data_IF_507068506655
#
_entry.id   IF_507068506655
#
_cell.length_a   1.000
_cell.length_b   1.000
_cell.length_c   1.000
_cell.angle_alpha   90.00
_cell.angle_beta   90.00
_cell.angle_gamma   90.00
#
_symmetry.space_group_name_H-M   'P 1'
#
loop_
_entity.id
_entity.type
_entity.pdbx_description
1 polymer ?
#
# COMPACT_ATOMS: atom_id res chain seq x y z
N UNK A 1 -15.21 -9.84 27.70
CA UNK A 1 -13.71 -9.26 28.25
C UNK A 1 -13.74 -8.88 28.95
N UNK A 2 -12.88 -9.20 30.60
CA UNK A 2 -12.77 -8.51 31.82
C UNK A 2 -11.78 -7.44 31.31
N UNK A 3 -12.42 -6.27 31.97
CA UNK A 3 -11.60 -4.95 32.03
C UNK A 3 -10.41 -5.15 32.65
N UNK A 4 -9.31 -5.47 31.64
CA UNK A 4 -8.09 -5.60 31.62
C UNK A 4 -7.26 -4.45 31.04
N UNK A 5 -7.78 -3.52 29.99
CA UNK A 5 -7.14 -2.74 29.12
C UNK A 5 -8.22 -1.58 28.60
N UNK A 6 -8.68 -0.76 30.57
CA UNK A 6 -9.68 0.13 30.11
C UNK A 6 -8.97 1.46 30.98
N UNK A 7 -8.20 1.49 31.64
CA UNK A 7 -7.29 2.74 32.68
C UNK A 7 -5.84 3.47 32.44
N UNK A 8 -5.09 2.95 31.60
CA UNK A 8 -3.73 3.57 31.54
C UNK A 8 -3.62 3.69 30.06
N UNK A 9 -4.20 3.85 29.72
CA UNK A 9 -3.87 3.69 27.73
C UNK A 9 -5.00 4.01 26.87
N UNK A 10 -5.09 5.48 26.49
CA UNK A 10 -6.28 5.90 25.91
C UNK A 10 -6.62 5.80 24.27
N UNK A 11 -6.45 4.54 24.09
CA UNK A 11 -6.47 4.24 22.87
C UNK A 11 -7.77 3.48 22.86
N UNK A 12 -9.21 3.79 21.97
CA UNK A 12 -9.92 2.92 21.94
C UNK A 12 -10.12 1.98 20.61
N UNK A 13 -9.31 0.46 20.99
CA UNK A 13 -9.61 -0.07 19.92
C UNK A 13 -10.65 -0.53 19.08
N UNK A 14 -11.94 0.34 19.29
CA UNK A 14 -13.20 0.26 18.61
C UNK A 14 -13.33 0.99 17.38
N UNK A 15 -12.18 2.14 17.46
CA UNK A 15 -11.73 2.76 15.61
C UNK A 15 -10.80 2.72 15.07
N UNK A 16 -10.12 1.49 15.94
CA UNK A 16 -9.29 1.03 14.90
C UNK A 16 -9.43 -0.43 14.31
N UNK A 17 -9.76 -1.37 15.04
CA UNK A 17 -10.04 -2.80 14.94
C UNK A 17 -11.51 -2.98 14.68
N UNK A 18 -12.35 -3.58 13.86
CA UNK A 18 -13.69 -4.06 13.31
C UNK A 18 -13.75 -4.94 13.79
N UNK A 19 -14.84 -5.51 13.92
CA UNK A 19 -14.91 -7.29 14.84
C UNK A 19 -16.02 -8.08 13.22
N UNK A 20 -15.04 -9.33 13.42
CA UNK A 20 -16.16 -9.81 11.62
C UNK A 20 -16.04 -11.03 12.53
N UNK A 21 -17.11 -11.99 12.35
CA UNK A 21 -17.20 -13.61 12.31
C UNK A 21 -16.15 -14.15 11.37
N UNK A 22 -15.29 -14.76 11.69
CA UNK A 22 -13.82 -15.39 11.53
C UNK A 22 -14.37 -16.87 12.07
N UNK A 23 -14.06 -17.97 10.72
CA UNK A 23 -13.82 -19.78 11.16
C UNK A 23 -12.75 -19.98 12.37
N UNK A 24 -13.31 -20.35 13.16
CA UNK A 24 -11.86 -21.11 13.98
C UNK A 24 -11.67 -22.50 13.38
N UNK A 25 -10.43 -22.76 14.40
CA UNK A 25 -9.85 -24.50 13.74
C UNK A 25 -10.88 -25.31 14.21
N UNK A 26 -12.09 -24.85 14.95
CA UNK A 26 -13.22 -25.72 15.32
C UNK A 26 -14.08 -25.62 15.07
N UNK A 27 -14.30 -25.22 13.21
CA UNK A 27 -15.48 -24.93 12.33
C UNK A 27 -16.39 -24.03 12.82
N UNK A 28 -16.54 -23.34 13.80
CA UNK A 28 -17.20 -22.65 14.19
C UNK A 28 -17.06 -20.94 14.20
N UNK A 29 -17.70 -20.16 14.06
CA UNK A 29 -17.83 -18.82 13.88
C UNK A 29 -17.57 -17.81 15.54
N UNK A 30 -16.52 -16.83 15.61
CA UNK A 30 -16.62 -16.26 16.64
C UNK A 30 -16.24 -14.98 15.98
N UNK A 31 -16.11 -13.86 16.60
CA UNK A 31 -16.21 -12.25 16.47
C UNK A 31 -14.75 -12.05 16.87
N UNK A 32 -14.02 -11.93 16.09
CA UNK A 32 -12.86 -11.63 15.84
C UNK A 32 -12.52 -10.35 15.43
N UNK A 33 -11.38 -9.42 16.52
CA UNK A 33 -10.88 -8.20 16.08
C UNK A 33 -9.92 -8.23 14.93
N UNK A 34 -10.43 -7.25 13.92
CA UNK A 34 -9.69 -7.58 12.60
C UNK A 34 -9.70 -5.42 12.09
N UNK A 35 -8.22 -5.67 11.94
CA UNK A 35 -8.00 -4.06 11.43
C UNK A 35 -7.00 -4.56 9.82
N UNK A 36 -7.17 -3.33 9.37
CA UNK A 36 -6.65 -3.48 7.36
C UNK A 36 -5.09 -2.88 7.96
N UNK A 37 -4.23 -2.35 6.86
CA UNK A 37 -2.57 -2.47 7.12
C UNK A 37 -3.05 -1.20 7.59
N UNK A 38 -3.76 0.17 7.26
CA UNK A 38 -3.40 1.15 7.97
C UNK A 38 -3.55 1.17 9.33
N UNK A 39 -4.78 0.39 9.73
CA UNK A 39 -5.60 0.29 11.37
C UNK A 39 -4.31 -0.70 11.81
N UNK A 40 -3.49 -1.71 11.43
CA UNK A 40 -2.58 -2.53 12.05
C UNK A 40 -0.93 -1.44 12.05
N UNK A 41 -1.06 -0.56 10.96
CA UNK A 41 0.14 0.40 11.45
C UNK A 41 0.08 1.37 12.92
N UNK A 42 -1.49 1.75 13.07
CA UNK A 42 -1.77 2.59 13.67
C UNK A 42 -1.64 1.85 15.29
N UNK A 43 -1.76 0.95 15.37
CA UNK A 43 -1.52 -0.11 16.31
C UNK A 43 -0.02 -0.15 17.15
N UNK A 44 0.60 -0.13 16.03
CA UNK A 44 2.23 -0.63 16.34
C UNK A 44 2.74 1.41 16.56
N UNK A 45 2.25 2.15 16.01
CA UNK A 45 2.82 3.60 16.73
C UNK A 45 1.71 3.49 18.26
N UNK A 46 0.41 3.01 18.68
CA UNK A 46 0.45 3.56 19.70
C UNK A 46 0.95 2.85 21.07
N UNK A 47 1.80 1.33 20.82
CA UNK A 47 1.91 0.31 21.61
C UNK A 47 3.62 1.24 22.60
N UNK A 48 3.47 1.26 23.77
CA UNK A 48 4.55 1.63 24.51
C UNK A 48 5.49 1.72 24.67
N UNK A 49 5.82 0.49 24.03
CA UNK A 49 6.68 -0.82 24.73
C UNK A 49 8.13 0.05 23.72
N UNK A 50 9.47 -0.44 24.47
CA UNK A 50 10.41 -0.13 23.64
C UNK A 50 11.09 -1.36 22.40
N UNK A 51 10.14 -2.57 22.46
CA UNK A 51 10.05 -3.28 21.43
C UNK A 51 9.64 -3.05 20.29
N UNK A 52 8.28 -1.88 20.31
CA UNK A 52 7.61 -1.36 19.23
C UNK A 52 8.58 -0.30 18.41
N UNK A 53 9.57 0.22 19.38
CA UNK A 53 10.53 1.21 18.43
C UNK A 53 10.42 1.11 17.05
N UNK A 54 11.90 -0.03 17.11
CA UNK A 54 12.20 -0.88 15.78
C UNK A 54 10.88 -0.12 14.87
N UNK A 55 10.08 -0.52 14.72
CA UNK A 55 9.05 -0.72 13.76
C UNK A 55 8.70 0.82 13.61
N UNK A 56 8.58 1.79 14.69
CA UNK A 56 8.11 3.27 14.14
C UNK A 56 9.74 4.17 13.81
N UNK A 57 10.10 3.88 14.20
CA UNK A 57 11.36 4.47 13.47
C UNK A 57 11.73 3.87 12.01
N UNK A 58 11.13 2.74 11.24
CA UNK A 58 11.49 2.72 10.25
C UNK A 58 9.98 2.81 9.58
N UNK A 59 8.68 3.57 10.34
CA UNK A 59 7.57 4.04 9.92
C UNK A 59 8.46 5.66 9.61
N UNK A 60 8.63 6.45 10.48
CA UNK A 60 9.35 7.64 10.55
C UNK A 60 10.29 8.05 9.02
N UNK A 61 11.39 6.39 9.33
CA UNK A 61 12.61 6.93 8.15
C UNK A 61 11.37 6.72 6.67
N UNK A 62 10.94 5.80 6.13
CA UNK A 62 9.37 5.55 5.15
C UNK A 62 8.52 6.65 5.18
N UNK A 63 8.35 7.73 5.89
CA UNK A 63 7.43 8.75 5.80
C UNK A 63 8.40 10.15 5.43
N UNK A 64 9.69 10.24 6.13
CA UNK A 64 10.77 10.89 5.86
C UNK A 64 10.61 10.67 3.76
N UNK A 65 11.35 9.94 3.62
CA UNK A 65 11.66 9.35 2.05
C UNK A 65 10.41 9.93 1.65
N UNK A 66 8.80 9.42 1.84
CA UNK A 66 8.35 9.77 1.12
C UNK A 66 7.80 11.63 0.78
N UNK A 67 8.16 12.23 1.91
CA UNK A 67 8.26 13.58 2.12
C UNK A 67 9.08 14.01 0.97
N UNK A 68 10.46 13.91 0.87
CA UNK A 68 11.47 13.92 0.28
C UNK A 68 10.94 13.42 -1.54
N UNK A 69 10.39 12.36 -1.69
CA UNK A 69 10.38 12.06 -2.86
C UNK A 69 9.21 12.72 -3.52
N UNK A 70 8.04 13.70 -2.84
CA UNK A 70 7.01 14.74 -3.31
C UNK A 70 7.64 15.78 -3.75
N UNK A 71 8.84 16.41 -3.01
CA UNK A 71 9.92 17.55 -2.61
C UNK A 71 10.94 17.19 -4.33
N UNK A 72 11.07 16.13 -4.84
CA UNK A 72 12.27 15.84 -5.78
C UNK A 72 11.36 14.17 -5.81
N UNK A 73 10.43 14.46 -7.41
CA UNK A 73 10.20 13.16 -7.95
C UNK A 73 11.13 12.09 -8.73
N UNK A 74 12.38 13.07 -8.81
CA UNK A 74 13.30 12.03 -9.37
C UNK A 74 13.88 10.88 -8.32
N UNK A 75 13.61 10.74 -7.18
CA UNK A 75 14.13 9.88 -6.20
C UNK A 75 12.90 9.01 -6.36
N UNK A 76 11.55 9.11 -6.11
CA UNK A 76 10.66 8.22 -6.63
C UNK A 76 10.77 7.23 -7.62
N UNK A 77 11.45 8.04 -9.15
CA UNK A 77 11.75 7.52 -10.15
C UNK A 77 13.23 6.15 -9.75
N UNK A 78 13.96 6.45 -8.87
CA UNK A 78 14.90 5.75 -8.94
C UNK A 78 15.20 4.74 -7.83
N UNK A 79 13.38 4.94 -7.04
CA UNK A 79 13.28 4.10 -5.83
C UNK A 79 12.50 2.88 -6.90
N UNK A 80 11.76 3.18 -7.73
CA UNK A 80 10.68 2.39 -8.70
C UNK A 80 12.06 1.14 -9.56
N UNK A 81 13.02 1.86 -9.65
CA UNK A 81 14.04 1.06 -10.47
C UNK A 81 14.86 -0.11 -9.05
N UNK A 82 14.96 0.40 -8.28
CA UNK A 82 15.14 -0.20 -7.35
C UNK A 82 14.66 -0.99 -6.75
N UNK A 83 13.21 -1.17 -7.21
CA UNK A 83 12.13 -2.01 -6.67
C UNK A 83 12.15 -3.44 -7.80
N UNK A 84 12.68 -2.94 -8.61
CA UNK A 84 12.36 -3.68 -9.79
C UNK A 84 14.05 -4.88 -9.60
N UNK A 85 15.06 -3.81 -9.44
CA UNK A 85 16.18 -4.74 -9.23
C UNK A 85 15.78 -5.48 -8.05
N UNK A 86 15.81 -5.05 -7.00
CA UNK A 86 15.02 -6.36 -5.71
C UNK A 86 14.96 -7.41 -6.35
N UNK A 87 13.43 -7.07 -6.98
CA UNK A 87 13.11 -8.24 -7.96
C UNK A 87 13.41 -9.21 -8.30
N UNK A 88 14.77 -8.83 -8.69
CA UNK A 88 15.15 -9.73 -10.32
C UNK A 88 15.57 -9.19 -11.42
N UNK A 89 14.54 -8.09 -11.74
CA UNK A 89 14.28 -7.88 -13.18
C UNK A 89 16.10 -7.39 -13.44
N UNK A 90 16.44 -7.34 -15.14
CA UNK A 90 17.41 -6.46 -15.52
C UNK A 90 17.31 -5.52 -15.96
N UNK A 91 18.19 -4.37 -15.81
CA UNK A 91 18.29 -3.18 -16.40
C UNK A 91 17.62 -3.01 -17.32
N UNK A 92 17.66 -3.16 -18.24
CA UNK A 92 17.13 -3.35 -19.63
C UNK A 92 15.21 -4.02 -19.98
N UNK A 93 14.91 -4.78 -18.98
CA UNK A 93 13.71 -5.40 -18.66
C UNK A 93 13.12 -3.90 -18.47
N UNK A 94 14.12 -3.57 -17.10
CA UNK A 94 13.39 -2.13 -16.17
C UNK A 94 13.01 -0.63 -17.24
N UNK A 95 13.67 -0.44 -17.52
CA UNK A 95 13.72 0.49 -18.69
C UNK A 95 12.83 0.57 -19.89
N UNK A 96 12.80 -0.76 -19.91
CA UNK A 96 11.79 -1.07 -21.15
C UNK A 96 10.42 -1.31 -20.63
N UNK A 97 10.53 -1.28 -18.87
CA UNK A 97 9.14 -1.65 -18.41
C UNK A 97 8.43 0.19 -18.37
N UNK A 98 9.38 0.77 -17.86
CA UNK A 98 9.36 2.07 -17.70
C UNK A 98 8.55 3.12 -18.88
N UNK A 99 9.22 2.68 -20.07
CA UNK A 99 8.78 3.26 -20.92
C UNK A 99 7.52 2.91 -21.70
N UNK A 100 6.99 1.58 -21.42
CA UNK A 100 5.75 1.04 -21.80
C UNK A 100 4.42 1.73 -20.50
N UNK A 101 5.00 2.20 -19.22
CA UNK A 101 4.00 2.75 -18.73
C UNK A 101 4.05 4.42 -18.87
N UNK A 102 5.05 4.88 -19.31
CA UNK A 102 4.40 6.57 -19.89
C UNK A 102 4.14 6.79 -21.32
N UNK A 103 3.93 5.31 -21.96
CA UNK A 103 3.01 5.36 -23.28
C UNK A 103 1.51 4.94 -22.87
N UNK A 104 1.45 4.19 -22.08
CA UNK A 104 0.35 3.95 -21.90
C UNK A 104 -0.57 5.04 -20.95
N UNK A 105 0.51 6.09 -20.27
CA UNK A 105 -0.33 6.74 -19.24
C UNK A 105 -1.04 7.97 -20.29
N UNK A 106 0.19 8.58 -21.80
CA UNK A 106 -0.29 8.96 -22.43
C UNK A 106 -1.05 9.02 -23.52
N UNK A 107 -1.39 7.86 -23.61
CA UNK A 107 -2.35 6.98 -24.43
C UNK A 107 -4.18 7.32 -23.64
N UNK A 108 -3.83 6.92 -22.50
CA UNK A 108 -5.02 7.10 -21.71
C UNK A 108 -5.53 8.36 -21.14
N UNK A 109 -4.60 9.40 -21.09
CA UNK A 109 -4.53 11.26 -21.07
C UNK A 109 -5.61 11.24 -22.54
N UNK A 110 -4.69 10.89 -23.75
CA UNK A 110 -5.59 11.11 -24.91
C UNK A 110 -7.25 10.57 -24.75
N UNK A 111 -6.95 9.51 -24.49
CA UNK A 111 -8.48 9.19 -24.61
C UNK A 111 -9.82 9.74 -23.79
N UNK A 112 -8.70 10.37 -22.45
CA UNK A 112 -9.85 10.89 -21.62
C UNK A 112 -9.93 12.61 -22.44
N UNK A 113 -9.21 12.78 -22.90
CA UNK A 113 -9.67 14.09 -23.35
C UNK A 113 -10.19 14.10 -24.58
N UNK A 114 -10.25 12.46 -25.32
CA UNK A 114 -11.19 12.71 -26.60
C UNK A 114 -12.97 12.09 -25.98
N UNK A 115 -13.04 12.15 -24.34
CA UNK A 115 -14.14 11.94 -24.02
C UNK A 115 -14.36 10.38 -23.55
N UNK A 116 -13.65 9.26 -23.41
CA UNK A 116 -13.94 7.94 -23.68
C UNK A 116 -14.07 7.41 -22.03
N UNK A 117 -14.72 7.31 -20.99
CA UNK A 117 -14.63 6.96 -19.95
C UNK A 117 -14.32 5.60 -19.57
N UNK A 118 -13.35 5.68 -18.24
CA UNK A 118 -12.63 4.65 -18.11
C UNK A 118 -13.71 3.54 -17.80
N UNK A 119 -13.48 2.85 -18.71
CA UNK A 119 -14.10 1.42 -18.64
C UNK A 119 -13.47 0.22 -19.37
N UNK A 120 -14.28 -0.55 -19.97
CA UNK A 120 -13.63 -1.91 -20.59
C UNK A 120 -12.68 -1.70 -21.63
N UNK A 121 -12.95 -0.86 -22.58
CA UNK A 121 -12.52 0.09 -23.68
C UNK A 121 -10.78 0.09 -23.29
N UNK A 122 -10.90 0.76 -22.33
CA UNK A 122 -9.14 1.08 -21.57
C UNK A 122 -8.38 -0.12 -21.56
N UNK A 123 -9.39 -1.12 -20.52
CA UNK A 123 -9.14 -2.72 -20.33
C UNK A 123 -8.64 -3.08 -21.41
N UNK A 124 -9.08 -3.34 -22.08
CA UNK A 124 -8.77 -4.16 -23.64
C UNK A 124 -7.82 -3.74 -24.05
N UNK A 125 -7.98 -2.51 -24.43
CA UNK A 125 -6.04 -1.87 -25.02
C UNK A 125 -5.48 -2.09 -24.54
N UNK A 126 -5.43 -1.58 -23.30
CA UNK A 126 -4.28 -1.69 -22.10
C UNK A 126 -3.63 -3.27 -22.19
N UNK A 127 -4.55 -4.41 -22.75
CA UNK A 127 -4.24 -5.96 -22.52
C UNK A 127 -3.69 -6.35 -24.15
N UNK A 128 -4.07 -5.36 -25.19
CA UNK A 128 -3.52 -5.34 -26.48
C UNK A 128 -2.31 -4.74 -26.73
N UNK A 129 -2.18 -3.67 -26.09
CA UNK A 129 -0.93 -2.96 -26.12
C UNK A 129 0.42 -3.89 -25.18
N UNK A 130 0.05 -4.42 -24.12
CA UNK A 130 0.76 -5.18 -23.36
C UNK A 130 1.12 -7.05 -23.87
N UNK A 131 0.65 -7.04 -25.19
CA UNK A 131 1.09 -8.25 -26.35
C UNK A 131 1.78 -8.35 -27.04
N UNK A 132 1.56 -6.70 -27.23
CA UNK A 132 2.67 -6.28 -28.95
C UNK A 132 4.12 -6.49 -28.10
#
# INVERSE_FOLDING_TARGET
MKKRVSENEGVELSTICRQFKLKAANNRFYDTDCADTEGMLRIIQSIPSPKAEPFKRWLAEVGAERLEEIDNPELAAERLRQIYRVKGYSDDWIERRLQSIVTRNELTDEWQNRGVEAGREVAILTAEIARA
#
